data_IF_848893954859
#
_entry.id   IF_848893954859
#
_cell.length_a   1.000
_cell.length_b   1.000
_cell.length_c   1.000
_cell.angle_alpha   90.00
_cell.angle_beta   90.00
_cell.angle_gamma   90.00
#
_symmetry.space_group_name_H-M   'P 1'
#
loop_
_entity.id
_entity.type
_entity.pdbx_description
1 polymer ?
#
# COMPACT_ATOMS: atom_id res chain seq x y z
N UNK A 1 -19.13 -6.20 -6.87
CA UNK A 1 -17.86 -4.66 -6.50
C UNK A 1 -17.28 -4.76 -5.38
N UNK A 2 -15.72 -5.49 -6.11
CA UNK A 2 -14.85 -5.39 -4.90
C UNK A 2 -14.56 -4.35 -3.70
N UNK A 3 -14.98 -4.87 -2.15
CA UNK A 3 -14.88 -3.79 -1.41
C UNK A 3 -13.15 -3.36 -1.36
N UNK A 4 -12.98 -1.91 -1.30
CA UNK A 4 -11.22 -1.74 -1.24
C UNK A 4 -10.78 -1.70 0.08
N UNK A 5 -10.52 -3.46 -0.10
CA UNK A 5 -9.72 -3.70 1.70
C UNK A 5 -7.97 -2.79 1.47
N UNK A 6 -8.20 -1.91 2.15
CA UNK A 6 -6.86 -0.98 2.02
C UNK A 6 -6.03 -1.88 3.05
N UNK A 7 -4.92 -2.19 2.47
CA UNK A 7 -3.79 -2.69 3.39
C UNK A 7 -3.23 -1.94 4.84
N UNK A 8 -3.18 -2.90 5.59
CA UNK A 8 -3.48 -2.37 7.15
C UNK A 8 -1.93 -1.82 7.76
N UNK A 9 -0.56 -1.47 6.31
CA UNK A 9 0.46 -0.89 6.33
C UNK A 9 1.14 -0.74 5.17
N UNK A 10 1.05 0.56 5.06
CA UNK A 10 2.06 0.92 3.52
C UNK A 10 3.22 1.35 3.94
N UNK A 11 4.26 0.88 3.23
CA UNK A 11 5.66 1.12 3.41
C UNK A 11 6.27 1.05 1.87
N UNK A 12 7.03 2.44 2.01
CA UNK A 12 7.33 2.97 0.37
C UNK A 12 9.28 2.72 0.88
N UNK A 13 10.01 2.02 0.02
CA UNK A 13 10.85 1.54 -1.00
C UNK A 13 11.55 3.04 -1.32
N UNK A 14 12.28 3.61 -0.65
CA UNK A 14 12.43 5.20 -1.46
C UNK A 14 13.92 5.17 -1.26
N UNK A 15 14.64 5.84 -2.53
CA UNK A 15 16.25 6.04 -2.58
C UNK A 15 16.63 6.29 -4.20
N UNK A 16 17.52 6.60 -4.74
CA UNK A 16 18.29 7.06 -5.77
C UNK A 16 18.26 5.92 -6.86
N UNK A 17 18.10 5.90 -8.10
CA UNK A 17 17.91 5.08 -9.26
C UNK A 17 19.26 4.13 -9.02
N UNK A 18 19.46 2.79 -9.23
CA UNK A 18 20.49 2.28 -8.88
C UNK A 18 21.16 1.40 -6.94
N UNK A 19 20.57 2.36 -6.27
CA UNK A 19 20.73 1.43 -5.03
C UNK A 19 20.30 0.54 -4.16
N UNK A 20 19.54 -0.38 -5.30
CA UNK A 20 18.90 -1.44 -4.84
C UNK A 20 17.67 -1.24 -4.21
N UNK A 21 17.03 -0.63 -4.54
CA UNK A 21 15.10 -0.64 -3.93
C UNK A 21 14.68 -2.04 -4.16
N UNK A 22 14.76 -2.40 -5.43
CA UNK A 22 14.59 -3.75 -5.69
C UNK A 22 15.15 -5.04 -5.03
N UNK A 23 16.22 -5.10 -5.14
CA UNK A 23 16.19 -6.58 -4.36
C UNK A 23 15.65 -6.29 -2.68
N UNK A 24 15.75 -4.60 -1.96
CA UNK A 24 15.19 -4.64 -0.81
C UNK A 24 13.60 -4.99 -0.80
N UNK A 25 12.96 -4.76 -1.41
CA UNK A 25 11.52 -5.25 -2.37
C UNK A 25 11.17 -6.55 -1.89
N UNK A 26 12.23 -7.36 -2.85
CA UNK A 26 11.92 -8.48 -2.88
C UNK A 26 12.00 -9.24 -1.82
N UNK A 27 13.37 -8.70 -0.90
CA UNK A 27 13.61 -9.45 -0.04
C UNK A 27 12.57 -9.07 1.42
N UNK A 28 12.07 -8.36 1.45
CA UNK A 28 10.85 -7.81 2.33
C UNK A 28 9.65 -8.58 1.85
N UNK A 29 9.07 -8.95 0.39
CA UNK A 29 8.46 -9.71 0.21
C UNK A 29 8.29 -11.30 0.53
N UNK A 30 9.43 -11.69 -0.05
CA UNK A 30 10.23 -13.19 0.78
C UNK A 30 9.80 -13.50 2.40
N UNK A 31 10.32 -12.31 2.55
CA UNK A 31 10.51 -12.37 4.64
C UNK A 31 8.95 -12.47 5.06
N UNK A 32 8.26 -11.79 4.76
CA UNK A 32 6.37 -11.44 5.22
C UNK A 32 5.74 -12.17 4.12
N UNK A 33 5.70 -12.84 3.79
CA UNK A 33 5.35 -14.13 2.79
C UNK A 33 5.67 -15.42 3.46
N UNK A 34 6.41 -15.59 4.14
CA UNK A 34 7.09 -16.80 5.33
C UNK A 34 6.58 -16.52 6.32
N UNK A 35 5.99 -15.44 6.60
CA UNK A 35 5.27 -15.08 8.49
C UNK A 35 3.79 -15.25 7.72
N UNK A 36 3.34 -15.31 6.60
CA UNK A 36 2.11 -15.73 6.38
C UNK A 36 1.04 -14.33 6.20
N UNK A 37 2.02 -13.45 5.69
CA UNK A 37 1.50 -12.19 5.50
C UNK A 37 0.63 -11.75 3.95
N UNK A 38 -0.26 -11.45 3.49
CA UNK A 38 -0.56 -11.04 2.32
C UNK A 38 0.37 -9.87 1.79
N UNK A 39 0.60 -9.35 0.65
CA UNK A 39 1.55 -8.66 0.82
C UNK A 39 1.46 -8.33 -1.37
N UNK A 40 1.38 -6.97 -1.44
CA UNK A 40 0.77 -6.56 -2.50
C UNK A 40 2.44 -5.18 -2.48
N UNK A 41 2.36 -5.56 -4.21
CA UNK A 41 3.43 -4.19 -4.64
C UNK A 41 3.21 -3.28 -5.57
N UNK A 42 3.62 -2.28 -5.61
CA UNK A 42 3.26 -1.20 -6.47
C UNK A 42 4.75 -0.57 -6.82
N UNK A 43 4.66 -0.40 -8.38
CA UNK A 43 5.80 0.46 -8.61
C UNK A 43 5.93 1.73 -9.79
N UNK A 44 6.57 2.53 -8.66
CA UNK A 44 6.71 3.78 -9.64
C UNK A 44 7.35 3.58 -10.82
N UNK A 45 6.92 4.22 -12.15
CA UNK A 45 8.28 3.87 -13.35
C UNK A 45 7.99 5.37 -13.64
N UNK A 46 8.85 6.13 -13.94
CA UNK A 46 9.07 7.77 -15.06
C UNK A 46 8.46 7.67 -15.81
N UNK A 47 8.95 6.78 -16.88
CA UNK A 47 8.84 6.96 -18.49
C UNK A 47 7.19 6.98 -18.86
N UNK A 48 6.99 8.27 -19.46
CA UNK A 48 5.48 8.26 -20.07
C UNK A 48 5.32 7.37 -21.05
N UNK A 49 5.78 6.56 -21.49
CA UNK A 49 5.54 6.03 -22.63
C UNK A 49 5.63 4.28 -22.17
N UNK A 50 5.45 3.88 -20.88
CA UNK A 50 5.95 2.82 -20.27
C UNK A 50 4.35 1.87 -20.54
N UNK A 51 4.32 0.92 -21.03
CA UNK A 51 2.86 -0.30 -20.83
C UNK A 51 3.52 -1.51 -20.46
N UNK A 52 2.64 -2.12 -19.79
CA UNK A 52 2.37 -3.66 -19.81
C UNK A 52 2.17 -4.55 -20.95
N UNK A 53 0.94 -3.43 -21.72
CA UNK A 53 0.35 -4.18 -22.85
C UNK A 53 0.90 -3.82 -24.14
N UNK A 54 0.86 -4.55 -25.29
CA UNK A 54 1.39 -4.59 -26.03
C UNK A 54 0.44 -3.79 -27.41
N UNK A 55 0.85 -3.39 -28.00
CA UNK A 55 0.16 -2.19 -29.04
C UNK A 55 -0.52 -3.84 -30.17
N UNK A 56 -1.81 -3.40 -30.60
CA UNK A 56 -2.28 -4.39 -32.06
C UNK A 56 -2.43 -5.49 -30.86
N UNK A 57 -2.22 -6.16 -29.79
CA UNK A 57 -3.27 -6.80 -28.95
C UNK A 57 -4.89 -6.84 -29.09
N UNK A 58 -5.46 -7.57 -29.14
CA UNK A 58 -7.08 -7.11 -28.44
C UNK A 58 -6.81 -6.35 -26.88
N UNK A 59 -6.38 -6.95 -26.07
CA UNK A 59 -6.42 -6.27 -24.90
C UNK A 59 -6.09 -4.81 -25.14
N UNK A 60 -4.95 -4.07 -25.79
CA UNK A 60 -4.68 -3.19 -26.38
C UNK A 60 -5.50 -2.01 -27.08
N UNK A 61 -6.50 -3.09 -28.22
CA UNK A 61 -7.13 -2.64 -28.87
C UNK A 61 -8.79 -2.38 -28.08
N UNK A 62 -9.16 -2.91 -27.22
CA UNK A 62 -10.09 -2.41 -26.06
C UNK A 62 -9.82 -1.32 -25.44
N UNK A 63 -8.71 -0.96 -24.92
CA UNK A 63 -8.22 0.04 -24.42
C UNK A 63 -8.61 1.48 -24.94
N UNK A 64 -7.84 1.42 -26.78
CA UNK A 64 -8.10 2.03 -27.89
C UNK A 64 -9.19 2.36 -27.80
N UNK A 65 -9.87 1.72 -27.72
CA UNK A 65 -11.46 1.81 -28.06
C UNK A 65 -12.40 2.45 -27.18
N UNK A 66 -11.92 3.03 -25.85
CA UNK A 66 -11.99 3.89 -24.28
C UNK A 66 -12.52 3.04 -23.31
N UNK A 67 -12.21 1.73 -23.22
CA UNK A 67 -12.50 0.79 -22.35
C UNK A 67 -11.69 1.58 -20.83
N UNK A 68 -12.55 1.70 -20.05
CA UNK A 68 -11.87 3.04 -18.48
C UNK A 68 -10.95 1.48 -17.95
N UNK A 69 -10.81 0.13 -17.97
CA UNK A 69 -9.78 -1.29 -17.58
C UNK A 69 -10.35 -2.18 -18.57
N UNK A 70 -9.77 -2.78 -19.07
CA UNK A 70 -9.25 -3.97 -18.96
C UNK A 70 -8.54 -4.79 -18.49
N UNK A 71 -9.43 -6.20 -18.43
CA UNK A 71 -9.02 -7.23 -17.43
C UNK A 71 -9.00 -8.60 -18.39
N UNK A 72 -7.74 -9.15 -17.94
CA UNK A 72 -7.57 -10.25 -18.84
C UNK A 72 -7.20 -11.30 -17.98
N UNK A 73 -8.18 -12.50 -18.42
CA UNK A 73 -8.26 -13.82 -17.71
C UNK A 73 -7.51 -14.57 -18.37
N UNK A 74 -6.42 -15.82 -17.52
CA UNK A 74 -5.74 -17.15 -17.93
C UNK A 74 -6.25 -17.82 -17.10
N UNK A 75 -5.71 -19.38 -17.09
CA UNK A 75 -6.06 -20.49 -16.36
C UNK A 75 -4.89 -19.83 -15.06
N UNK A 76 -3.64 -19.18 -15.37
CA UNK A 76 -2.81 -19.07 -14.20
C UNK A 76 -2.90 -17.57 -13.58
N UNK A 77 -3.48 -16.54 -13.96
CA UNK A 77 -3.51 -15.18 -14.25
C UNK A 77 -4.46 -14.53 -14.21
N UNK A 78 -4.69 -13.25 -13.83
CA UNK A 78 -6.12 -12.29 -13.83
C UNK A 78 -5.22 -10.98 -13.87
N UNK A 79 -5.12 -9.95 -14.92
CA UNK A 79 -4.43 -8.87 -15.27
C UNK A 79 -5.25 -7.80 -15.20
N UNK A 80 -5.72 -6.71 -14.56
CA UNK A 80 -6.59 -5.43 -14.91
C UNK A 80 -5.54 -4.57 -15.37
N UNK A 81 -5.53 -4.09 -16.46
CA UNK A 81 -4.62 -2.68 -16.48
C UNK A 81 -5.83 -1.69 -16.93
N UNK A 82 -5.01 -0.54 -16.39
CA UNK A 82 -6.25 1.22 -15.87
C UNK A 82 -5.43 1.55 -16.64
N UNK A 83 -6.32 2.46 -17.48
CA UNK A 83 -5.37 3.48 -17.63
C UNK A 83 -6.14 5.03 -17.82
N UNK A 84 -5.21 6.07 -16.53
CA UNK A 84 -5.75 7.04 -16.27
C UNK A 84 -4.13 8.09 -16.18
N UNK A 85 -4.31 9.25 -16.27
CA UNK A 85 -3.16 9.72 -16.16
C UNK A 85 -2.28 10.19 -14.42
N UNK A 86 -1.09 9.91 -14.07
CA UNK A 86 -1.08 9.87 -12.96
C UNK A 86 -1.00 10.57 -12.58
N UNK A 87 -1.14 12.41 -13.66
CA UNK A 87 -1.66 13.98 -13.01
C UNK A 87 -2.55 13.87 -12.12
N UNK A 88 -3.63 13.06 -12.21
CA UNK A 88 -5.02 13.13 -11.98
C UNK A 88 -5.07 12.05 -10.66
N UNK A 89 -4.40 11.37 -10.24
CA UNK A 89 -4.10 9.92 -9.70
C UNK A 89 -3.47 10.93 -8.42
N UNK A 90 -4.59 10.89 -6.69
CA UNK A 90 -3.48 11.29 -5.65
C UNK A 90 -3.20 9.86 -5.55
N UNK A 91 -2.13 9.61 -4.42
CA UNK A 91 -1.81 8.73 -4.40
C UNK A 91 -2.58 7.48 -3.25
N UNK A 92 -3.43 7.73 -2.90
CA UNK A 92 -4.86 7.31 -2.16
C UNK A 92 -5.25 6.78 -2.86
N UNK A 93 -5.69 6.97 -4.02
CA UNK A 93 -6.25 6.60 -5.03
C UNK A 93 -4.87 4.74 -5.65
N UNK A 94 -3.93 5.68 -5.57
CA UNK A 94 -2.90 4.08 -6.25
C UNK A 94 -2.74 3.20 -4.56
N UNK A 95 -3.26 3.51 -3.60
CA UNK A 95 -2.81 2.69 -2.12
C UNK A 95 -4.43 1.62 -2.51
N UNK A 96 -5.30 2.59 -3.03
CA UNK A 96 -6.97 1.56 -2.74
C UNK A 96 -6.68 0.97 -3.83
N UNK A 97 -5.94 0.95 -4.86
CA UNK A 97 -6.00 0.28 -6.07
C UNK A 97 -5.08 -0.71 -5.56
N UNK A 98 -4.03 -1.02 -5.30
CA UNK A 98 -2.77 -1.28 -5.18
C UNK A 98 -3.13 -2.70 -3.90
N UNK A 99 -4.07 -1.88 -3.03
CA UNK A 99 -3.29 -2.92 -1.81
C UNK A 99 -5.21 -3.74 -1.33
N UNK A 100 -5.68 -4.21 -2.55
CA UNK A 100 -6.96 -5.14 -2.38
C UNK A 100 -6.54 -6.50 -1.86
N UNK A 101 -6.91 -6.96 -0.59
CA UNK A 101 -6.96 -8.48 -0.72
C UNK A 101 -5.08 -8.63 0.13
N UNK A 102 -4.18 -7.36 0.48
CA UNK A 102 -3.16 -7.64 1.29
C UNK A 102 -3.07 -6.85 2.78
N UNK A 103 -2.25 -7.21 3.60
CA UNK A 103 -1.95 -6.83 5.27
C UNK A 103 -0.93 -5.60 4.63
N UNK A 104 -0.02 -5.78 4.17
CA UNK A 104 1.13 -5.25 3.56
C UNK A 104 1.00 -4.95 2.19
N UNK A 105 0.94 -3.24 1.74
CA UNK A 105 1.50 -2.78 0.58
C UNK A 105 2.85 -2.62 0.57
N UNK A 106 3.82 -2.65 -0.47
CA UNK A 106 5.09 -2.14 -0.54
C UNK A 106 4.91 -1.45 -1.45
N UNK A 107 5.66 -0.08 -1.48
CA UNK A 107 5.67 0.92 -3.18
C UNK A 107 6.96 0.84 -3.11
N UNK A 108 7.53 0.63 -4.41
CA UNK A 108 8.96 1.21 -4.88
C UNK A 108 8.89 2.65 -5.63
N UNK A 109 9.59 3.52 -5.31
CA UNK A 109 9.52 4.81 -5.50
C UNK A 109 9.02 5.38 -4.86
N UNK A 110 7.98 6.45 -5.54
CA UNK A 110 6.68 6.98 -4.70
C UNK A 110 8.05 8.53 -4.13
N UNK A 111 8.62 8.39 -4.05
CA UNK A 111 9.69 9.89 -3.33
C UNK A 111 8.55 11.25 -3.32
N UNK A 112 8.30 11.31 -3.90
CA UNK A 112 7.76 12.73 -4.36
C UNK A 112 6.37 12.80 -3.41
N UNK A 113 5.44 11.25 -3.78
CA UNK A 113 4.17 11.33 -3.13
C UNK A 113 3.85 10.84 -2.14
N UNK A 114 4.92 9.92 -1.60
CA UNK A 114 4.77 9.51 -0.13
C UNK A 114 6.16 10.15 0.97
N UNK A 115 6.88 10.80 0.18
CA UNK A 115 8.16 11.14 1.50
C UNK A 115 7.76 11.57 3.01
N UNK A 116 6.84 12.44 2.71
CA UNK A 116 6.19 13.19 3.91
C UNK A 116 4.94 12.76 4.39
N UNK A 117 4.57 11.65 3.96
CA UNK A 117 3.41 11.20 4.31
C UNK A 117 3.04 10.25 5.56
N UNK A 118 2.78 10.93 6.88
CA UNK A 118 2.82 10.44 8.47
C UNK A 118 2.26 8.93 8.50
N UNK A 119 1.59 8.73 7.72
CA UNK A 119 0.80 6.77 7.88
C UNK A 119 1.56 5.99 6.63
N UNK A 120 2.59 6.48 6.07
CA UNK A 120 3.48 5.27 5.24
C UNK A 120 4.94 5.67 5.76
N UNK A 121 5.60 4.38 5.85
CA UNK A 121 6.77 4.36 6.41
C UNK A 121 7.63 4.25 5.17
N UNK A 122 8.73 4.58 5.84
CA UNK A 122 9.62 4.58 4.54
C UNK A 122 11.03 3.94 5.12
N UNK A 123 11.41 3.10 4.44
CA UNK A 123 13.04 2.12 3.95
C UNK A 123 13.51 2.77 2.88
N UNK A 124 14.74 3.54 3.72
CA UNK A 124 15.70 4.08 2.76
C UNK A 124 16.56 3.69 2.27
N UNK A 125 16.94 3.06 0.60
CA UNK A 125 17.92 2.76 0.53
C UNK A 125 18.87 3.51 -0.34
N UNK A 126 19.76 3.43 0.32
CA UNK A 126 21.16 4.38 0.51
C UNK A 126 22.89 3.76 -0.47
N UNK A 127 23.36 4.88 -0.94
CA UNK A 127 25.09 4.20 -1.24
C UNK A 127 25.65 3.98 0.01
N UNK A 128 25.68 4.76 1.23
CA UNK A 128 26.31 4.30 2.23
C UNK A 128 25.94 5.38 3.59
N UNK A 129 26.75 5.36 4.76
CA UNK A 129 26.46 5.88 5.67
C UNK A 129 26.10 7.43 5.43
N UNK A 130 27.24 8.21 4.73
CA UNK A 130 26.82 9.24 4.76
C UNK A 130 26.05 9.77 3.44
N UNK A 131 25.54 9.20 2.83
CA UNK A 131 24.16 9.56 2.09
C UNK A 131 22.92 9.35 3.34
N UNK A 132 22.61 8.70 4.32
CA UNK A 132 22.16 8.18 5.09
C UNK A 132 21.92 9.37 6.13
N UNK A 133 23.32 9.81 7.00
CA UNK A 133 22.91 10.99 7.55
C UNK A 133 22.92 12.05 6.64
N UNK A 134 22.80 12.47 5.80
CA UNK A 134 22.34 14.04 4.79
C UNK A 134 20.91 13.52 5.15
N UNK A 135 20.38 12.49 4.39
CA UNK A 135 18.57 12.42 4.47
C UNK A 135 18.19 12.66 5.61
N UNK A 136 18.84 11.46 6.72
CA UNK A 136 18.47 12.26 8.03
C UNK A 136 18.19 13.26 8.46
N UNK A 137 19.29 14.52 8.34
CA UNK A 137 19.47 15.29 8.43
C UNK A 137 18.72 16.51 8.03
N UNK A 138 18.69 16.37 6.66
CA UNK A 138 17.25 17.07 5.80
C UNK A 138 16.03 17.15 5.85
N UNK A 139 15.68 15.97 6.46
CA UNK A 139 14.18 15.47 7.10
C UNK A 139 13.18 15.43 5.76
N UNK A 140 14.26 14.58 4.95
CA UNK A 140 13.36 15.06 3.29
C UNK A 140 12.33 13.73 3.25
N UNK A 141 12.42 12.52 3.95
CA UNK A 141 11.21 11.19 4.53
C UNK A 141 11.21 11.39 5.51
N UNK A 142 9.84 11.35 5.75
CA UNK A 142 9.04 11.16 7.39
C UNK A 142 7.87 9.97 7.31
N UNK A 143 8.02 8.92 8.60
CA UNK A 143 8.76 8.60 8.96
C UNK A 143 9.64 7.34 8.62
N UNK A 144 10.90 7.92 9.11
CA UNK A 144 11.71 6.49 8.23
C UNK A 144 11.77 5.83 9.28
N UNK A 145 11.75 3.97 8.96
CA UNK A 145 11.80 2.71 9.78
C UNK A 145 13.25 2.22 9.55
N UNK A 146 13.94 2.54 8.64
CA UNK A 146 15.49 2.15 8.17
C UNK A 146 15.51 2.87 7.28
N UNK A 147 17.24 2.88 7.36
CA UNK A 147 18.27 2.85 6.14
C UNK A 147 18.55 1.69 6.08
N UNK A 148 18.97 1.34 4.39
CA UNK A 148 19.16 -0.18 3.99
C UNK A 148 20.26 0.46 2.96
N UNK A 149 21.35 -0.35 2.84
CA UNK A 149 22.53 -0.36 2.23
C UNK A 149 23.64 -0.91 2.59
N UNK A 150 25.25 -0.36 2.13
CA UNK A 150 26.67 -1.20 2.60
C UNK A 150 26.96 0.07 3.25
N UNK A 151 28.41 -0.88 4.57
CA UNK A 151 28.46 -0.43 5.66
C UNK A 151 27.59 0.04 6.68
N UNK A 152 28.67 0.26 7.63
CA UNK A 152 28.13 0.96 9.13
C UNK A 152 27.67 2.41 9.41
N UNK A 153 26.38 2.19 10.01
CA UNK A 153 25.86 4.07 10.75
C UNK A 153 26.08 4.03 11.49
N UNK A 154 26.73 5.15 12.85
CA UNK A 154 26.57 5.44 14.13
C UNK A 154 25.63 6.59 14.10
N UNK A 155 25.08 7.52 14.88
CA UNK A 155 24.11 8.10 15.71
C UNK A 155 23.32 8.13 14.37
N UNK A 156 22.52 7.49 13.78
CA UNK A 156 21.28 7.36 13.46
C UNK A 156 20.06 7.06 14.36
N UNK A 157 18.78 8.18 14.13
CA UNK A 157 17.93 7.74 15.12
C UNK A 157 17.01 6.70 15.04
N UNK A 158 17.59 5.80 13.84
CA UNK A 158 16.69 4.72 13.18
C UNK A 158 17.85 3.55 12.66
N UNK A 159 17.39 2.48 12.56
CA UNK A 159 18.32 1.66 12.35
C UNK A 159 19.25 2.25 11.02
N UNK A 160 20.06 1.32 10.61
CA UNK A 160 21.08 1.07 9.36
C UNK A 160 21.33 -0.20 9.30
N UNK A 161 20.60 -0.56 8.26
CA UNK A 161 20.62 -2.28 7.92
C UNK A 161 21.30 -2.80 6.73
N UNK A 162 22.29 -3.73 6.87
CA UNK A 162 23.01 -4.53 4.95
C UNK A 162 21.68 -5.18 4.43
N UNK A 163 22.04 -5.00 3.23
CA UNK A 163 21.07 -5.49 2.54
C UNK A 163 21.07 -7.28 2.79
N UNK A 164 21.78 -7.97 3.76
CA UNK A 164 21.48 -8.86 4.15
C UNK A 164 20.56 -9.34 5.25
N UNK A 165 20.20 -7.96 6.47
CA UNK A 165 19.38 -7.75 7.28
C UNK A 165 18.33 -7.55 6.97
N UNK A 166 17.44 -7.42 6.00
CA UNK A 166 15.57 -7.60 5.52
C UNK A 166 15.40 -8.08 6.09
N UNK A 167 15.73 -9.23 6.98
CA UNK A 167 14.93 -10.21 7.48
C UNK A 167 14.20 -9.35 8.69
N UNK A 168 15.12 -9.12 9.56
CA UNK A 168 14.70 -8.31 10.58
C UNK A 168 13.50 -6.97 10.71
N UNK A 169 14.04 -6.34 9.47
CA UNK A 169 12.99 -5.58 9.42
C UNK A 169 11.71 -5.88 8.98
N UNK A 170 11.14 -6.98 7.59
CA UNK A 170 10.46 -7.54 7.53
C UNK A 170 9.52 -8.23 9.29
N UNK A 171 10.44 -8.99 10.66
CA UNK A 171 9.99 -8.73 11.73
C UNK A 171 9.45 -7.82 12.14
N UNK A 172 9.73 -6.22 11.92
CA UNK A 172 9.21 -5.60 12.73
C UNK A 172 8.00 -5.22 11.97
N UNK A 173 7.85 -5.40 10.66
CA UNK A 173 7.28 -5.02 9.99
C UNK A 173 5.49 -5.69 9.92
N UNK A 174 5.91 -7.38 10.07
CA UNK A 174 4.99 -7.95 10.68
C UNK A 174 4.79 -8.09 12.07
N UNK A 175 5.54 -7.60 13.18
CA UNK A 175 4.47 -7.60 14.28
C UNK A 175 3.96 -6.01 14.34
N UNK A 176 4.02 -4.66 13.31
CA UNK A 176 3.10 -3.86 13.32
C UNK A 176 1.72 -4.64 12.73
N UNK A 177 1.84 -4.82 12.15
CA UNK A 177 0.42 -5.27 11.18
C UNK A 177 -0.27 -6.66 11.98
N UNK A 178 0.47 -7.09 12.88
CA UNK A 178 -0.04 -8.36 13.81
C UNK A 178 -0.37 -7.64 15.02
N UNK A 179 -0.20 -6.39 15.47
CA UNK A 179 -0.97 -5.31 16.31
C UNK A 179 -1.71 -4.73 15.79
N UNK A 180 -1.98 -4.43 14.46
CA UNK A 180 -3.26 -3.58 14.09
C UNK A 180 -4.12 -4.85 13.81
N UNK A 181 -3.69 -5.69 13.21
CA UNK A 181 -4.93 -7.05 13.57
C UNK A 181 -5.62 -7.07 14.87
N UNK A 182 -5.09 -7.17 15.77
CA UNK A 182 -5.40 -7.78 17.49
C UNK A 182 -6.53 -6.58 17.99
N UNK A 183 -5.94 -5.33 17.13
CA UNK A 183 -6.63 -3.98 17.85
C UNK A 183 -7.96 -4.22 16.83
N UNK A 184 -8.32 -4.73 15.89
CA UNK A 184 -9.23 -4.56 15.20
C UNK A 184 -9.54 -2.89 15.22
N UNK A 185 -10.01 -2.89 13.71
CA UNK A 185 -9.65 -0.92 13.10
C UNK A 185 -10.63 -0.72 12.65
N UNK A 186 -11.77 0.47 12.71
CA UNK A 186 -12.80 0.68 12.23
C UNK A 186 -12.30 1.50 11.16
N UNK A 187 -12.30 2.03 9.79
CA UNK A 187 -12.03 3.01 8.80
C UNK A 187 -13.13 3.41 8.14
N UNK A 188 -13.19 4.85 7.97
CA UNK A 188 -14.31 4.84 6.91
C UNK A 188 -13.66 5.84 5.82
N UNK A 189 -13.94 5.68 4.78
CA UNK A 189 -13.34 5.68 3.08
C UNK A 189 -15.07 6.67 3.03
N UNK A 190 -14.35 7.48 2.00
CA UNK A 190 -15.39 8.71 0.63
C UNK A 190 -14.76 8.57 0.10
N UNK A 191 -15.34 7.35 -1.08
CA UNK A 191 -14.09 7.35 -2.30
C UNK A 191 -13.03 6.48 -1.97
N UNK A 192 -12.01 7.07 -2.62
CA UNK A 192 -10.32 6.42 -2.07
C UNK A 192 -10.02 6.85 -0.73
N UNK A 193 -10.57 7.87 0.00
CA UNK A 193 -10.11 8.81 1.16
C UNK A 193 -10.27 8.33 2.40
N UNK A 194 -9.27 8.17 2.72
CA UNK A 194 -9.75 7.76 4.39
C UNK A 194 -10.42 9.16 5.39
N UNK A 195 -11.23 8.68 5.55
CA UNK A 195 -11.35 10.04 6.93
C UNK A 195 -10.89 9.69 8.51
N UNK A 196 -10.31 10.43 8.79
CA UNK A 196 -9.69 10.34 10.24
C UNK A 196 -10.70 10.31 11.66
N UNK A 197 -10.60 8.80 11.90
CA UNK A 197 -11.62 8.96 13.09
C UNK A 197 -11.12 9.40 14.50
N UNK A 198 -11.58 9.50 15.41
CA UNK A 198 -10.84 10.13 16.81
C UNK A 198 -11.46 7.95 17.26
N UNK A 199 -10.96 7.22 18.49
CA UNK A 199 -11.07 6.43 19.08
C UNK A 199 -12.47 6.57 19.63
N UNK A 200 -13.41 7.01 19.82
CA UNK A 200 -15.07 7.17 20.00
C UNK A 200 -15.62 7.21 19.01
N UNK A 201 -15.34 7.87 17.92
CA UNK A 201 -16.38 7.32 16.60
C UNK A 201 -15.68 6.09 16.21
N UNK A 202 -14.92 5.73 16.02
CA UNK A 202 -14.74 4.47 15.51
C UNK A 202 -15.26 3.40 16.19
N UNK A 203 -15.23 3.18 17.84
CA UNK A 203 -15.85 2.37 18.54
C UNK A 203 -17.40 1.98 18.42
N UNK A 204 -17.65 3.66 18.06
CA UNK A 204 -19.80 4.23 18.36
C UNK A 204 -20.04 3.19 16.71
N UNK A 205 -18.94 3.11 15.67
CA UNK A 205 -19.60 2.93 14.28
C UNK A 205 -19.68 1.63 14.08
N UNK A 206 -18.30 0.80 14.93
CA UNK A 206 -17.89 -0.62 15.16
C UNK A 206 -18.78 -1.32 15.65
N UNK A 207 -19.56 -0.29 16.51
CA UNK A 207 -21.03 -0.82 17.27
C UNK A 207 -21.93 -1.31 16.56
N UNK A 208 -22.24 -0.19 16.51
CA UNK A 208 -23.75 0.40 15.28
C UNK A 208 -23.65 -0.69 14.23
N UNK A 209 -22.30 -0.83 13.66
CA UNK A 209 -22.28 -1.79 12.44
C UNK A 209 -22.02 -3.77 12.65
N UNK A 210 -21.68 -4.15 13.54
CA UNK A 210 -21.78 -5.21 13.65
C UNK A 210 -22.74 -5.28 14.43
N UNK A 211 -23.79 -4.66 15.57
CA UNK A 211 -25.51 -4.64 15.89
C UNK A 211 -26.53 -5.10 14.80
N UNK A 212 -26.11 -3.82 13.77
CA UNK A 212 -27.21 -4.50 12.72
C UNK A 212 -26.94 -5.81 12.07
N UNK A 213 -25.46 -6.10 11.34
CA UNK A 213 -24.99 -6.94 10.88
C UNK A 213 -25.44 -8.29 11.36
N UNK A 214 -25.47 -8.56 12.90
CA UNK A 214 -25.78 -9.72 13.77
C UNK A 214 -27.18 -9.26 14.00
N UNK A 215 -28.25 -8.28 13.51
CA UNK A 215 -29.63 -8.46 13.56
C UNK A 215 -30.11 -9.84 11.72
N UNK A 216 -28.91 -8.98 10.90
CA UNK A 216 -29.26 -10.22 9.52
C UNK A 216 -29.50 -11.30 9.69
N UNK A 217 -30.94 -12.64 8.85
CA UNK A 217 -30.80 -13.73 9.27
C UNK A 217 -29.89 -14.21 7.73
N UNK A 218 -29.05 -15.13 8.20
CA UNK A 218 -27.96 -16.32 7.95
C UNK A 218 -26.65 -15.08 8.12
N UNK A 219 -26.26 -14.24 8.96
CA UNK A 219 -25.01 -13.87 8.99
C UNK A 219 -24.80 -14.24 10.37
N UNK A 220 -23.62 -14.86 10.54
CA UNK A 220 -22.92 -15.61 11.77
C UNK A 220 -21.47 -14.76 11.66
N UNK A 221 -21.43 -13.98 12.37
CA UNK A 221 -20.38 -13.15 13.01
C UNK A 221 -19.22 -13.27 13.95
N UNK A 222 -18.42 -14.24 13.46
CA UNK A 222 -17.48 -15.01 14.57
C UNK A 222 -16.38 -14.06 15.31
N UNK A 223 -16.01 -12.77 14.92
CA UNK A 223 -15.58 -11.45 15.23
C UNK A 223 -14.19 -11.43 14.86
N UNK A 224 -13.55 -12.24 13.74
CA UNK A 224 -12.63 -12.19 13.11
C UNK A 224 -12.82 -11.98 11.66
N UNK A 225 -14.34 -11.17 11.24
CA UNK A 225 -14.28 -11.23 9.29
C UNK A 225 -14.31 -9.61 9.77
N UNK A 226 -13.88 -8.84 8.99
CA UNK A 226 -13.60 -7.83 8.24
C UNK A 226 -15.15 -7.69 7.53
N UNK A 227 -16.10 -6.62 8.25
CA UNK A 227 -17.33 -6.07 8.16
C UNK A 227 -17.46 -4.81 7.42
N UNK A 228 -18.04 -4.57 6.31
CA UNK A 228 -17.86 -3.85 5.05
C UNK A 228 -19.27 -3.25 5.02
N UNK A 229 -19.63 -1.92 5.15
CA UNK A 229 -21.14 -1.32 4.43
C UNK A 229 -20.37 -0.38 3.35
N UNK A 230 -21.13 -0.57 2.38
CA UNK A 230 -21.14 0.13 1.27
C UNK A 230 -22.81 1.68 1.04
N UNK A 231 -22.29 2.10 1.31
CA UNK A 231 -23.51 3.38 0.77
C UNK A 231 -22.97 4.11 -0.76
N UNK A 232 -23.85 3.78 -1.85
CA UNK A 232 -23.85 4.06 -3.06
C UNK A 232 -24.48 5.42 -2.87
N UNK A 233 -24.12 6.52 -3.43
CA UNK A 233 -24.34 8.47 -3.16
C UNK A 233 -25.35 7.75 -4.65
N UNK A 234 -26.73 8.67 -4.63
CA UNK A 234 -27.64 8.97 -5.71
C UNK A 234 -26.67 9.80 -6.70
N UNK A 235 -26.52 9.93 -8.28
CA UNK A 235 -26.41 11.20 -8.84
C UNK A 235 -27.64 11.70 -8.72
N UNK A 236 -27.16 13.10 -8.14
CA UNK A 236 -27.76 13.90 -8.09
C UNK A 236 -28.31 15.00 -8.89
N UNK A 237 -29.66 14.72 -9.21
CA UNK A 237 -30.22 15.41 -10.54
C UNK A 237 -29.58 16.88 -10.17
N UNK A 238 -28.27 17.70 -11.06
CA UNK A 238 -27.64 18.89 -11.35
C UNK A 238 -28.97 19.63 -11.96
N UNK A 239 -29.77 20.00 -11.16
CA UNK A 239 -30.55 20.84 -11.93
C UNK A 239 -29.98 22.25 -12.04
#
# INVERSE_FOLDING_TARGET
MWAPTRARLVVAVVGEKGTGKTKVVEGLVRALRAKGLKVCTAKHVPEEDFSLDRPGKDSWRHAEAGALAVTIVSPGEIDTIRRFRLKEAEFDDIVALASQGCDVLIVEGFSSMAGQRPDVLKVVVVRGPGEAKAIASEGRFKPILAFVGPGEAEGLKVPYLGFGEVGSLADRIANMVLKARAKGDTRLFLGPREVPLNAFVKEVLKRIVLAFASCLKGVDIRGDEDVMVFILGQEGDKG
#
